data_IF_489398685474
#
_entry.id   IF_489398685474
#
_cell.length_a   1.000
_cell.length_b   1.000
_cell.length_c   1.000
_cell.angle_alpha   90.00
_cell.angle_beta   90.00
_cell.angle_gamma   90.00
#
_symmetry.space_group_name_H-M   'P 1'
#
loop_
_entity.id
_entity.type
_entity.pdbx_description
1 polymer ?
#
# COMPACT_ATOMS: atom_id res chain seq x y z
N UNK A 1 8.06 -23.30 -15.15
CA UNK A 1 7.90 -25.00 -16.17
C UNK A 1 9.57 -25.31 -16.07
N UNK A 2 10.46 -24.03 -16.05
CA UNK A 2 11.61 -24.11 -16.16
C UNK A 2 12.18 -25.11 -14.30
N UNK A 3 11.20 -24.69 -13.47
CA UNK A 3 12.05 -25.61 -12.18
C UNK A 3 11.65 -27.04 -12.51
N UNK A 4 10.59 -27.32 -12.89
CA UNK A 4 9.79 -28.68 -13.01
C UNK A 4 10.65 -29.37 -13.94
N UNK A 5 11.13 -28.49 -15.04
CA UNK A 5 11.95 -29.77 -16.24
C UNK A 5 13.49 -29.43 -15.24
N UNK A 6 14.38 -28.48 -14.83
CA UNK A 6 15.42 -28.82 -13.66
C UNK A 6 15.07 -30.21 -13.15
N UNK A 7 13.97 -30.15 -12.37
CA UNK A 7 14.05 -31.37 -11.38
C UNK A 7 13.10 -32.53 -12.22
N UNK A 8 13.51 -32.63 -13.43
CA UNK A 8 13.67 -33.89 -14.07
C UNK A 8 12.26 -34.62 -13.91
N UNK A 9 10.95 -34.14 -13.64
CA UNK A 9 9.33 -33.93 -13.31
C UNK A 9 8.72 -33.82 -14.72
N UNK A 10 9.59 -33.60 -15.82
CA UNK A 10 9.14 -33.43 -17.18
C UNK A 10 9.81 -33.69 -17.84
N UNK A 11 9.44 -34.93 -18.49
CA UNK A 11 10.22 -36.05 -19.24
C UNK A 11 11.14 -35.16 -20.65
N UNK A 12 12.03 -35.42 -21.40
CA UNK A 12 12.45 -34.87 -22.61
C UNK A 12 11.28 -33.81 -23.36
N UNK A 13 11.95 -32.53 -22.70
CA UNK A 13 11.02 -31.65 -24.22
C UNK A 13 11.91 -30.91 -25.18
N UNK A 14 10.92 -31.10 -25.87
CA UNK A 14 11.89 -30.89 -27.48
C UNK A 14 11.48 -29.41 -27.71
N UNK A 15 12.77 -28.53 -27.71
CA UNK A 15 12.48 -27.36 -27.43
C UNK A 15 11.68 -27.07 -29.30
N UNK A 16 10.60 -26.18 -29.59
CA UNK A 16 9.77 -26.63 -30.67
C UNK A 16 9.98 -24.48 -31.08
N UNK A 17 10.41 -24.41 -32.26
CA UNK A 17 10.66 -23.15 -32.86
C UNK A 17 8.74 -22.53 -33.40
N UNK A 18 7.66 -21.55 -32.46
CA UNK A 18 6.86 -20.81 -33.19
C UNK A 18 7.20 -20.34 -34.24
N UNK A 19 6.11 -20.09 -35.21
CA UNK A 19 6.07 -18.59 -35.77
C UNK A 19 5.46 -17.30 -34.47
N UNK A 20 5.92 -16.19 -35.13
CA UNK A 20 5.81 -14.87 -34.25
C UNK A 20 4.09 -14.83 -34.36
N UNK A 21 3.70 -14.60 -32.96
CA UNK A 21 1.97 -14.76 -33.03
C UNK A 21 1.46 -13.39 -32.26
N UNK A 22 1.11 -12.13 -32.74
CA UNK A 22 1.41 -11.04 -32.18
C UNK A 22 0.22 -11.45 -30.78
N UNK A 23 -1.03 -11.94 -30.99
CA UNK A 23 -2.29 -12.29 -30.37
C UNK A 23 -1.73 -12.76 -28.96
N UNK A 24 -0.36 -13.42 -29.33
CA UNK A 24 0.40 -14.28 -27.56
C UNK A 24 1.37 -13.53 -27.30
N UNK A 25 1.81 -12.47 -27.86
CA UNK A 25 2.68 -11.72 -27.37
C UNK A 25 2.18 -10.61 -26.69
N UNK A 26 0.59 -9.94 -27.06
CA UNK A 26 -0.11 -9.22 -26.42
C UNK A 26 -0.47 -9.93 -24.87
N UNK A 27 -1.37 -10.77 -25.12
CA UNK A 27 -1.75 -11.08 -24.43
C UNK A 27 -0.82 -12.35 -23.20
N UNK A 28 0.32 -12.04 -23.04
CA UNK A 28 1.42 -12.75 -22.55
C UNK A 28 2.68 -11.56 -22.11
N UNK A 29 2.17 -9.82 -22.57
CA UNK A 29 2.95 -9.17 -22.23
C UNK A 29 2.90 -8.44 -20.59
N UNK A 30 3.99 -9.07 -19.84
CA UNK A 30 4.11 -8.54 -18.70
C UNK A 30 4.66 -7.01 -18.94
N UNK A 31 3.93 -6.31 -17.22
CA UNK A 31 4.65 -5.16 -16.91
C UNK A 31 5.97 -5.13 -17.12
N UNK A 32 6.55 -4.49 -17.22
CA UNK A 32 8.06 -4.10 -17.39
C UNK A 32 8.24 -3.79 -15.79
N UNK A 33 9.02 -3.95 -15.40
CA UNK A 33 9.45 -3.94 -13.94
C UNK A 33 9.31 -2.42 -13.63
N UNK A 34 9.24 -2.01 -12.46
CA UNK A 34 9.15 -0.61 -11.70
C UNK A 34 10.31 -0.47 -11.22
N UNK A 35 10.73 0.64 -11.65
CA UNK A 35 12.35 1.37 -11.12
C UNK A 35 12.20 1.58 -9.46
N UNK A 36 13.20 1.48 -8.71
CA UNK A 36 13.55 1.64 -7.50
C UNK A 36 13.05 3.16 -6.87
N UNK A 37 12.16 2.87 -5.74
CA UNK A 37 11.37 4.09 -4.98
C UNK A 37 12.50 4.52 -4.42
N UNK A 38 11.78 5.98 -4.29
CA UNK A 38 12.89 7.42 -3.73
C UNK A 38 12.47 7.00 -2.10
N UNK A 39 13.14 6.95 -1.10
CA UNK A 39 13.06 6.72 0.07
C UNK A 39 13.17 8.47 0.62
N UNK A 40 12.03 9.01 1.49
CA UNK A 40 11.84 9.81 2.54
C UNK A 40 13.62 10.01 3.35
N UNK A 41 14.12 10.87 3.74
CA UNK A 41 15.51 11.71 3.63
C UNK A 41 15.19 11.96 5.08
N UNK A 42 14.11 12.71 5.57
CA UNK A 42 13.49 13.29 6.86
C UNK A 42 12.07 12.84 7.49
N UNK A 43 12.23 12.77 8.83
CA UNK A 43 10.87 12.53 9.53
C UNK A 43 9.62 13.32 9.19
N UNK A 44 8.49 12.77 8.48
CA UNK A 44 7.38 13.27 8.53
C UNK A 44 7.49 14.02 6.95
N UNK A 45 8.81 13.72 5.77
CA UNK A 45 8.71 13.98 4.76
C UNK A 45 7.57 13.16 3.85
N UNK A 46 7.15 11.59 4.31
CA UNK A 46 6.21 10.75 3.13
C UNK A 46 5.55 9.98 3.96
N UNK A 47 4.01 10.40 4.71
CA UNK A 47 3.87 9.20 5.53
C UNK A 47 2.59 8.46 4.65
N UNK A 48 2.71 7.15 4.59
CA UNK A 48 1.63 6.03 3.87
C UNK A 48 0.41 6.14 4.69
N UNK A 49 -0.28 5.74 4.29
CA UNK A 49 -1.63 5.82 4.78
C UNK A 49 -2.73 4.53 3.74
N UNK A 50 -2.90 3.20 5.23
CA UNK A 50 -4.04 2.59 4.48
C UNK A 50 -4.41 1.49 5.65
N UNK A 51 -6.26 1.45 4.79
CA UNK A 51 -7.17 0.71 5.79
C UNK A 51 -7.52 -0.40 5.46
N UNK A 52 -7.33 -1.00 6.90
CA UNK A 52 -7.51 -2.63 6.44
C UNK A 52 -9.44 -3.14 6.92
N UNK A 53 -9.95 -3.60 5.98
CA UNK A 53 -11.05 -4.29 6.91
C UNK A 53 -12.02 -4.28 5.74
N UNK A 54 -13.50 -4.47 5.93
CA UNK A 54 -13.96 -5.28 7.07
C UNK A 54 -12.99 -6.61 7.91
N UNK A 55 -13.12 -6.57 9.15
CA UNK A 55 -12.17 -7.86 9.54
C UNK A 55 -13.43 -8.86 9.90
N UNK A 56 -13.04 -10.40 9.88
CA UNK A 56 -14.05 -11.19 10.23
C UNK A 56 -14.87 -10.98 11.57
N UNK A 57 -13.75 -10.80 12.90
CA UNK A 57 -13.97 -10.76 14.05
C UNK A 57 -14.05 -9.23 14.69
N UNK A 58 -14.74 -8.74 15.04
CA UNK A 58 -14.91 -7.51 15.93
C UNK A 58 -13.63 -7.31 16.72
N UNK A 59 -13.19 -6.40 16.69
CA UNK A 59 -11.88 -5.77 17.68
C UNK A 59 -12.58 -4.82 18.76
N UNK A 60 -11.99 -4.86 19.75
CA UNK A 60 -12.39 -4.03 21.31
C UNK A 60 -13.07 -2.63 20.87
N UNK A 61 -14.13 -2.27 21.57
CA UNK A 61 -14.70 -1.34 21.29
C UNK A 61 -15.82 -1.37 19.51
N UNK A 62 -16.12 -2.44 19.25
CA UNK A 62 -16.93 -2.09 17.87
C UNK A 62 -15.84 -2.87 16.60
N UNK A 63 -15.25 -2.01 16.83
CA UNK A 63 -14.38 -1.85 15.80
C UNK A 63 -13.88 -3.35 14.30
N UNK A 64 -13.77 -2.74 13.53
CA UNK A 64 -14.14 -4.04 12.07
C UNK A 64 -13.01 -3.51 11.07
N UNK A 65 -12.08 -2.65 11.54
CA UNK A 65 -11.35 -1.86 10.15
C UNK A 65 -9.94 -1.38 11.34
N UNK A 66 -9.05 -1.11 10.75
CA UNK A 66 -8.12 -0.65 11.26
C UNK A 66 -7.05 0.44 10.07
N UNK A 67 -6.30 1.71 10.51
CA UNK A 67 -5.95 2.44 9.95
C UNK A 67 -4.46 2.71 10.76
N UNK A 68 -4.00 2.28 9.39
CA UNK A 68 -2.18 2.96 9.70
C UNK A 68 -1.61 4.14 9.22
N UNK A 69 -0.92 4.57 10.04
CA UNK A 69 -0.33 5.54 9.18
C UNK A 69 1.77 5.81 9.75
N UNK A 70 2.19 5.47 8.65
CA UNK A 70 4.01 4.39 8.44
C UNK A 70 4.22 5.78 8.46
N UNK A 71 5.48 6.66 8.91
CA UNK A 71 6.41 7.00 8.09
C UNK A 71 7.94 6.46 7.67
N UNK A 72 7.86 7.09 6.30
CA UNK A 72 8.34 6.19 5.03
C UNK A 72 10.63 6.72 5.76
N UNK A 73 10.41 7.58 6.61
CA UNK A 73 11.60 7.51 6.95
C UNK A 73 12.50 6.66 8.00
N UNK A 74 11.62 7.28 8.98
CA UNK A 74 11.55 6.43 10.68
C UNK A 74 11.29 4.72 10.71
N UNK A 75 10.08 4.61 9.93
CA UNK A 75 9.45 3.31 9.77
C UNK A 75 8.83 3.53 11.18
N UNK A 76 8.31 4.43 11.67
CA UNK A 76 7.93 4.62 12.72
C UNK A 76 6.12 4.31 11.83
N UNK A 77 5.47 3.74 13.13
CA UNK A 77 3.75 3.20 12.55
C UNK A 77 2.55 3.71 13.66
N UNK A 78 2.06 4.50 13.40
CA UNK A 78 0.49 4.52 14.30
C UNK A 78 -0.41 3.73 13.95
N UNK A 79 -1.61 3.03 14.17
CA UNK A 79 -2.45 2.40 14.43
C UNK A 79 -3.57 2.82 14.83
N UNK A 80 -4.58 3.12 14.18
CA UNK A 80 -6.09 3.73 15.21
C UNK A 80 -7.15 2.25 14.64
N UNK A 81 -7.98 2.17 15.66
CA UNK A 81 -9.68 1.10 15.47
C UNK A 81 -10.09 1.85 14.95
N UNK A 82 -10.66 1.68 14.19
CA UNK A 82 -12.40 2.08 13.52
C UNK A 82 -13.29 1.40 13.45
N UNK A 83 -14.56 1.84 13.82
CA UNK A 83 -16.00 1.05 13.33
C UNK A 83 -16.35 1.24 12.16
N UNK A 84 -16.12 2.50 11.23
CA UNK A 84 -16.66 2.76 10.22
C UNK A 84 -15.68 3.54 9.61
N UNK A 85 -15.27 3.04 8.52
CA UNK A 85 -14.33 3.81 7.03
C UNK A 85 -14.05 4.93 7.45
N UNK A 86 -15.64 5.59 8.01
CA UNK A 86 -15.92 7.45 7.39
C UNK A 86 -15.54 8.23 8.70
N UNK A 87 -14.98 7.50 9.40
CA UNK A 87 -13.96 8.36 10.93
C UNK A 87 -12.31 8.36 10.72
N UNK A 88 -12.09 8.06 9.43
CA UNK A 88 -10.75 7.54 8.89
C UNK A 88 -9.98 9.33 8.82
N UNK A 89 -10.80 10.33 8.33
CA UNK A 89 -10.55 11.67 8.46
C UNK A 89 -10.52 12.38 9.83
N UNK A 90 -11.10 11.56 10.76
CA UNK A 90 -10.70 12.68 12.21
C UNK A 90 -9.91 11.59 12.69
N UNK A 91 -9.45 11.10 12.14
CA UNK A 91 -8.18 9.98 12.71
C UNK A 91 -7.02 10.63 12.02
N UNK A 92 -6.88 11.08 11.10
CA UNK A 92 -5.97 11.41 10.28
C UNK A 92 -5.99 12.98 11.06
N UNK A 93 -6.72 13.79 11.30
CA UNK A 93 -6.71 14.86 11.70
C UNK A 93 -5.72 14.88 13.31
N UNK A 94 -6.26 13.87 14.20
CA UNK A 94 -5.94 13.18 15.46
C UNK A 94 -4.17 13.03 15.08
N UNK A 95 -3.90 12.39 14.10
CA UNK A 95 -2.42 12.04 14.18
C UNK A 95 -1.89 13.26 13.43
N UNK A 96 -1.94 14.22 13.10
CA UNK A 96 -1.46 15.04 12.37
C UNK A 96 -0.94 15.98 13.81
N UNK A 97 -2.12 16.28 14.38
CA UNK A 97 -1.84 17.07 15.54
C UNK A 97 -0.86 16.41 16.81
N UNK A 98 -1.00 14.99 16.74
CA UNK A 98 -0.05 14.64 17.63
C UNK A 98 1.63 14.33 17.10
N UNK A 99 1.75 14.77 15.67
CA UNK A 99 2.98 14.18 15.27
C UNK A 99 3.64 15.38 15.23
N UNK A 100 2.99 16.36 14.54
CA UNK A 100 3.41 18.11 14.50
C UNK A 100 3.79 18.40 15.71
N UNK A 101 3.08 18.07 16.86
CA UNK A 101 3.20 18.86 18.19
C UNK A 101 4.78 18.27 18.59
N UNK A 102 5.07 16.73 18.76
CA UNK A 102 5.91 15.86 19.03
C UNK A 102 7.03 16.45 18.30
N UNK A 103 6.86 16.91 17.39
CA UNK A 103 8.17 16.61 16.44
C UNK A 103 8.35 18.45 15.81
N UNK A 104 7.89 18.91 16.15
CA UNK A 104 7.59 20.14 16.08
C UNK A 104 7.95 20.73 14.05
N UNK A 105 7.49 19.08 13.50
CA UNK A 105 7.90 19.20 11.61
C UNK A 105 6.51 19.31 11.18
N UNK A 106 6.06 19.99 10.39
CA UNK A 106 4.98 19.75 9.76
C UNK A 106 4.63 18.41 8.36
N UNK A 107 3.48 17.69 8.15
CA UNK A 107 3.93 16.63 7.39
C UNK A 107 3.86 17.28 6.02
N UNK A 108 4.85 16.86 4.93
CA UNK A 108 4.96 17.55 3.47
C UNK A 108 4.43 16.40 2.32
N UNK A 109 3.99 15.03 2.65
CA UNK A 109 3.46 14.64 1.83
C UNK A 109 2.69 13.14 2.40
N UNK A 110 1.34 12.85 2.19
CA UNK A 110 0.62 12.17 2.77
C UNK A 110 0.19 11.27 1.30
N UNK A 111 0.50 9.73 1.54
CA UNK A 111 0.23 8.94 0.25
C UNK A 111 -0.53 7.75 0.78
N UNK A 112 -2.01 7.21 0.18
CA UNK A 112 -2.86 6.23 -0.12
C UNK A 112 -3.33 5.79 -1.25
N UNK A 113 -4.38 5.10 -1.09
CA UNK A 113 -4.63 4.42 -2.16
C UNK A 113 -5.47 5.06 -3.09
N UNK A 114 -5.80 6.19 -3.01
CA UNK A 114 -7.00 6.97 -3.41
C UNK A 114 -8.27 6.49 -3.09
N UNK A 115 -8.34 5.46 -1.74
CA UNK A 115 -9.84 5.56 -1.14
C UNK A 115 -10.40 7.02 -1.04
N UNK A 116 -11.55 7.05 -1.12
CA UNK A 116 -13.12 7.73 -1.23
C UNK A 116 -12.71 8.41 0.05
N UNK A 117 -12.40 7.33 1.25
CA UNK A 117 -12.34 7.83 2.85
C UNK A 117 -11.95 9.07 3.62
N UNK A 118 -10.57 9.32 2.52
CA UNK A 118 -9.72 10.50 2.58
C UNK A 118 -10.05 11.80 1.60
N UNK A 119 -11.50 11.94 1.01
CA UNK A 119 -11.69 12.99 0.69
C UNK A 119 -12.85 13.45 1.22
N UNK A 120 -12.75 13.95 1.90
CA UNK A 120 -14.47 15.19 2.35
C UNK A 120 -13.48 16.92 1.79
N UNK A 121 -14.63 17.88 2.01
CA UNK A 121 -13.87 19.35 2.04
C UNK A 121 -13.48 19.92 2.83
N UNK A 122 -12.78 19.03 3.95
CA UNK A 122 -12.69 19.50 4.76
C UNK A 122 -11.17 18.95 5.33
N UNK A 123 -10.20 19.29 4.18
CA UNK A 123 -8.69 18.86 4.07
C UNK A 123 -8.30 20.82 3.69
N UNK A 124 -8.64 21.60 4.68
CA UNK A 124 -8.21 22.64 4.19
C UNK A 124 -6.68 22.94 5.21
N UNK A 125 -6.06 23.18 5.00
CA UNK A 125 -4.79 24.05 6.02
C UNK A 125 -5.21 25.13 6.32
#
# INVERSE_FOLDING_TARGET
MTMLAREGLLGSLAKVNLPTCEPCMVGKACRKPFGKAKRATHPLELVHSDICGPMNVRARHGAFYFLTFIDDYSRYGSVYLLSHRSEALDYLKRFLAEVENQREVNLKVFRTDRGREYFGESISK
#
